data_IF_621776680874
#
_entry.id   IF_621776680874
#
_cell.length_a   1.000
_cell.length_b   1.000
_cell.length_c   1.000
_cell.angle_alpha   90.00
_cell.angle_beta   90.00
_cell.angle_gamma   90.00
#
_symmetry.space_group_name_H-M   'P 1'
#
loop_
_entity.id
_entity.type
_entity.pdbx_description
1 polymer ?
#
# COMPACT_ATOMS: atom_id res chain seq x y z
N UNK A 1 3.15 9.38 -45.49
CA UNK A 1 3.84 9.49 -44.52
C UNK A 1 2.99 8.88 -43.10
N UNK A 2 3.75 8.42 -42.26
CA UNK A 2 2.98 7.58 -40.88
C UNK A 2 3.64 8.70 -39.76
N UNK A 3 2.85 9.29 -39.11
CA UNK A 3 3.23 10.21 -37.82
C UNK A 3 3.22 9.10 -36.44
N UNK A 4 4.15 9.01 -36.30
CA UNK A 4 4.80 8.26 -35.04
C UNK A 4 4.51 8.93 -33.69
N UNK A 5 3.19 8.73 -33.04
CA UNK A 5 3.11 9.27 -31.57
C UNK A 5 3.71 8.60 -30.91
N UNK A 6 4.51 10.04 -30.08
CA UNK A 6 5.51 9.42 -28.92
C UNK A 6 4.58 8.74 -28.30
N UNK A 7 4.64 7.35 -27.60
CA UNK A 7 4.25 7.34 -26.45
C UNK A 7 5.00 7.92 -25.21
N UNK A 8 4.21 8.87 -24.80
CA UNK A 8 4.92 9.19 -23.50
C UNK A 8 5.42 8.55 -22.08
N UNK A 9 6.69 8.75 -22.50
CA UNK A 9 7.52 7.86 -21.55
C UNK A 9 7.52 7.69 -20.35
N UNK A 10 7.22 6.32 -19.49
CA UNK A 10 7.54 6.08 -18.01
C UNK A 10 7.28 7.51 -17.14
N UNK A 11 6.19 7.11 -16.61
CA UNK A 11 6.01 8.62 -15.68
C UNK A 11 6.84 8.28 -14.33
N UNK A 12 7.32 9.39 -13.87
CA UNK A 12 8.73 9.87 -13.18
C UNK A 12 8.19 8.30 -12.09
N UNK A 13 9.10 7.39 -12.11
CA UNK A 13 8.87 6.36 -11.80
C UNK A 13 8.99 6.78 -9.55
N UNK A 14 9.45 7.97 -9.14
CA UNK A 14 8.94 8.23 -8.01
C UNK A 14 7.50 8.98 -7.78
N UNK A 15 7.04 9.52 -8.47
CA UNK A 15 5.31 9.50 -8.71
C UNK A 15 4.18 8.07 -8.70
N UNK A 16 5.36 7.00 -9.39
CA UNK A 16 4.03 5.97 -9.66
C UNK A 16 4.66 5.15 -7.83
N UNK A 17 5.87 4.93 -7.33
CA UNK A 17 5.68 4.81 -6.17
C UNK A 17 5.36 5.38 -4.96
N UNK A 18 4.95 7.06 -5.13
CA UNK A 18 4.31 7.98 -4.35
C UNK A 18 2.83 7.37 -4.30
N UNK A 19 2.00 6.66 -5.46
CA UNK A 19 0.99 6.27 -5.77
C UNK A 19 0.30 5.26 -5.00
N UNK A 20 1.35 4.10 -4.86
CA UNK A 20 1.61 2.71 -4.51
C UNK A 20 1.59 2.75 -2.70
N UNK A 21 2.28 3.95 -2.40
CA UNK A 21 2.44 3.81 -1.38
C UNK A 21 0.81 4.09 -0.81
N UNK A 22 0.76 5.08 -1.16
CA UNK A 22 -0.73 5.80 -1.16
C UNK A 22 -2.03 4.61 -0.99
N UNK A 23 -1.58 4.21 -1.98
CA UNK A 23 -2.43 3.11 -1.86
C UNK A 23 -2.43 1.60 -0.77
N UNK A 24 -1.18 1.43 -0.58
CA UNK A 24 -0.62 0.73 0.47
C UNK A 24 -1.43 0.65 1.61
N UNK A 25 -1.16 2.14 2.40
CA UNK A 25 -1.57 2.62 3.33
C UNK A 25 -3.33 2.64 3.59
N UNK A 26 -3.83 3.13 2.61
CA UNK A 26 -5.34 2.66 2.35
C UNK A 26 -5.93 1.65 2.54
N UNK A 27 -5.22 0.36 1.49
CA UNK A 27 -5.37 -1.08 2.33
C UNK A 27 -5.12 -1.32 4.21
N UNK A 28 -4.42 -1.05 4.04
CA UNK A 28 -3.59 -1.06 5.52
C UNK A 28 -4.91 -0.85 6.46
N UNK A 29 -5.54 0.30 6.22
CA UNK A 29 -6.03 0.83 7.07
C UNK A 29 -7.22 0.43 7.10
N UNK A 30 -7.84 -0.10 6.05
CA UNK A 30 -9.34 -1.21 5.78
C UNK A 30 -9.54 -2.22 6.01
N UNK A 31 -8.08 -2.75 6.00
CA UNK A 31 -7.78 -4.64 6.70
C UNK A 31 -8.09 -4.15 8.10
N UNK A 32 -7.03 -3.31 8.99
CA UNK A 32 -7.16 -2.90 10.17
C UNK A 32 -9.10 -2.47 10.63
N UNK A 33 -9.52 -1.97 10.24
CA UNK A 33 -10.95 -2.13 10.83
C UNK A 33 -11.73 -3.29 10.70
N UNK A 34 -11.45 -3.69 9.51
CA UNK A 34 -12.59 -5.57 9.15
C UNK A 34 -11.64 -6.33 10.69
N UNK A 35 -9.88 -6.50 11.06
CA UNK A 35 -9.62 -7.20 11.80
C UNK A 35 -10.36 -6.74 13.17
N UNK A 36 -10.49 -5.41 13.53
CA UNK A 36 -11.08 -4.89 14.56
C UNK A 36 -12.31 -5.27 14.98
N UNK A 37 -13.50 -5.66 13.98
CA UNK A 37 -14.44 -5.61 13.96
C UNK A 37 -14.97 -7.22 14.17
N UNK A 38 -13.48 -8.37 13.65
CA UNK A 38 -14.01 -9.33 13.93
C UNK A 38 -13.06 -9.77 15.18
N UNK A 39 -12.45 -9.58 15.78
CA UNK A 39 -11.50 -9.67 17.10
C UNK A 39 -10.38 -10.01 16.53
N UNK A 40 -10.11 -10.42 15.21
CA UNK A 40 -8.64 -10.68 14.84
C UNK A 40 -7.30 -9.73 14.87
N UNK A 41 -6.57 -10.23 15.76
CA UNK A 41 -5.05 -10.08 15.88
C UNK A 41 -4.49 -9.25 14.99
N UNK A 42 -3.66 -8.18 14.73
CA UNK A 42 -2.61 -7.18 14.57
C UNK A 42 -1.40 -7.61 14.52
N UNK A 43 -1.09 -7.92 13.42
CA UNK A 43 0.88 -8.42 13.52
C UNK A 43 1.34 -7.52 13.19
N UNK A 44 2.25 -6.66 14.54
CA UNK A 44 3.50 -6.01 14.25
C UNK A 44 4.62 -6.00 14.18
N UNK A 45 5.68 -5.10 13.56
CA UNK A 45 6.72 -5.82 13.65
C UNK A 45 7.09 -4.64 14.82
N UNK A 46 7.71 -5.00 16.23
CA UNK A 46 7.50 -4.00 17.31
C UNK A 46 9.14 -4.72 18.31
N UNK A 47 10.27 -3.35 18.52
CA UNK A 47 11.10 -3.95 19.06
C UNK A 47 11.84 -5.42 18.59
N UNK A 48 12.01 -5.71 17.08
CA UNK A 48 12.64 -6.36 16.45
C UNK A 48 12.32 -7.95 16.76
N UNK A 49 11.34 -7.80 16.55
CA UNK A 49 10.33 -9.32 17.00
C UNK A 49 8.19 -8.88 16.38
N UNK A 50 8.07 -9.90 15.98
CA UNK A 50 6.40 -9.61 15.42
C UNK A 50 5.85 -10.07 16.63
N UNK A 51 4.72 -8.98 17.03
CA UNK A 51 4.05 -9.04 18.13
C UNK A 51 2.79 -8.81 17.49
N UNK A 52 1.43 -10.25 17.97
CA UNK A 52 0.60 -10.39 18.10
C UNK A 52 -0.42 -8.79 18.70
N UNK A 53 -0.64 -7.84 18.37
CA UNK A 53 -1.43 -6.59 18.84
C UNK A 53 -3.37 -7.04 19.03
N UNK A 54 -3.36 -7.07 20.27
CA UNK A 54 -5.54 -7.28 20.42
C UNK A 54 -6.01 -6.14 19.81
N UNK A 55 -7.39 -5.85 18.88
CA UNK A 55 -7.95 -5.73 18.19
C UNK A 55 -8.34 -4.21 19.14
#
# INVERSE_FOLDING_TARGET
MKRIKRVKGKGDSKTFAMAVGRALRRAAKSARKTARAYGTPIYIWKNGKVVAQKP
#
